data_IF_913162636212
#
_entry.id   IF_913162636212
#
_cell.length_a   1.000
_cell.length_b   1.000
_cell.length_c   1.000
_cell.angle_alpha   90.00
_cell.angle_beta   90.00
_cell.angle_gamma   90.00
#
_symmetry.space_group_name_H-M   'P 1'
#
loop_
_entity.id
_entity.type
_entity.pdbx_description
1 polymer ?
#
# COMPACT_ATOMS: atom_id res chain seq x y z
N UNK A 1 0.22 -6.51 -9.19
CA UNK A 1 1.59 -7.26 -8.42
C UNK A 1 2.92 -6.02 -9.73
N UNK A 2 4.03 -6.34 -9.02
CA UNK A 2 5.30 -6.28 -9.41
C UNK A 2 6.27 -6.97 -8.42
N UNK A 3 7.26 -7.02 -9.43
CA UNK A 3 8.77 -7.97 -8.89
C UNK A 3 9.72 -8.02 -9.47
N UNK A 4 10.94 -7.52 -8.48
CA UNK A 4 11.99 -7.22 -9.08
C UNK A 4 13.04 -8.27 -8.11
N UNK A 5 14.06 -8.98 -8.99
CA UNK A 5 15.11 -9.93 -8.65
C UNK A 5 16.22 -8.79 -8.85
N UNK A 6 17.31 -9.07 -7.76
CA UNK A 6 18.31 -8.59 -7.59
C UNK A 6 19.22 -9.76 -7.08
N UNK A 7 19.77 -10.53 -8.16
CA UNK A 7 20.48 -11.45 -8.24
C UNK A 7 22.26 -11.09 -7.54
N UNK A 8 22.67 -9.84 -8.12
CA UNK A 8 24.45 -9.61 -7.33
C UNK A 8 24.28 -8.95 -5.96
N UNK A 9 23.11 -7.98 -5.44
CA UNK A 9 22.96 -7.77 -4.36
C UNK A 9 21.88 -8.71 -3.45
N UNK A 10 21.81 -9.78 -3.98
CA UNK A 10 20.59 -11.19 -3.36
C UNK A 10 19.99 -10.64 -2.60
N UNK A 11 18.94 -9.88 -3.13
CA UNK A 11 17.69 -9.57 -2.97
C UNK A 11 16.44 -9.96 -3.78
N UNK A 12 15.43 -9.66 -3.33
CA UNK A 12 13.82 -9.45 -4.39
C UNK A 12 12.79 -8.76 -3.65
N UNK A 13 11.99 -7.97 -4.19
CA UNK A 13 11.26 -7.37 -3.94
C UNK A 13 10.20 -7.10 -4.72
N UNK A 14 8.90 -7.16 -4.03
CA UNK A 14 7.35 -7.76 -4.57
C UNK A 14 6.43 -6.46 -3.92
N UNK A 15 6.24 -6.04 -4.91
CA UNK A 15 5.38 -4.82 -4.78
C UNK A 15 3.85 -4.87 -4.86
N UNK A 16 2.53 -5.27 -3.62
CA UNK A 16 1.42 -5.38 -4.10
C UNK A 16 0.66 -4.38 -3.58
N UNK A 17 -0.85 -4.66 -4.04
CA UNK A 17 -2.11 -4.13 -3.50
C UNK A 17 -2.54 -4.38 -2.59
N UNK A 18 -3.21 -4.30 -1.51
CA UNK A 18 -3.97 -4.76 -0.64
C UNK A 18 -4.85 -6.06 -1.21
N UNK A 19 -5.88 -5.46 -2.09
CA UNK A 19 -6.82 -6.25 -2.91
C UNK A 19 -5.85 -7.65 -3.27
N UNK A 20 -4.51 -7.89 -3.98
CA UNK A 20 -3.85 -8.88 -4.18
C UNK A 20 -3.27 -9.47 -3.53
N UNK A 21 -2.77 -8.56 -1.98
CA UNK A 21 -2.25 -9.51 -0.61
C UNK A 21 -3.33 -10.02 -0.19
N UNK A 22 -4.69 -10.38 0.14
CA UNK A 22 -5.95 -10.49 0.53
C UNK A 22 -6.58 -12.01 -0.58
N UNK A 23 -5.78 -11.97 -1.96
CA UNK A 23 -6.36 -13.22 -2.78
C UNK A 23 -4.97 -14.22 -2.60
N UNK A 24 -5.43 -15.32 -2.01
CA UNK A 24 -4.86 -16.39 -1.86
C UNK A 24 -4.00 -17.22 -2.93
N UNK A 25 -4.77 -16.66 -4.34
CA UNK A 25 -3.99 -17.61 -5.58
C UNK A 25 -2.45 -16.74 -5.73
N UNK A 26 -2.52 -15.73 -5.43
CA UNK A 26 -1.80 -14.42 -5.30
C UNK A 26 -0.38 -15.03 -5.15
N UNK A 27 -0.74 -15.50 -3.65
CA UNK A 27 0.27 -15.66 -2.78
C UNK A 27 1.02 -16.68 -2.48
N UNK A 28 0.05 -17.70 -3.62
CA UNK A 28 0.72 -19.38 -3.39
C UNK A 28 1.10 -19.03 -5.19
N UNK A 29 0.96 -18.17 -6.02
CA UNK A 29 1.65 -17.57 -6.95
C UNK A 29 3.45 -17.03 -6.24
N UNK A 30 3.69 -16.64 -5.18
CA UNK A 30 4.64 -16.20 -4.77
C UNK A 30 5.57 -17.08 -4.04
N UNK A 31 4.96 -18.40 -3.77
CA UNK A 31 5.52 -19.53 -2.93
C UNK A 31 7.15 -19.58 -3.64
N UNK A 32 6.80 -20.24 -5.33
CA UNK A 32 8.40 -20.38 -5.81
C UNK A 32 9.40 -19.38 -5.54
N UNK A 33 8.86 -18.19 -5.91
CA UNK A 33 9.85 -17.25 -4.84
C UNK A 33 10.59 -17.13 -3.96
N UNK A 34 9.55 -17.98 -3.04
CA UNK A 34 10.22 -17.51 -1.14
C UNK A 34 10.47 -19.00 -1.06
N UNK A 35 10.74 -19.94 -1.83
CA UNK A 35 11.66 -21.16 -1.84
C UNK A 35 13.24 -20.91 -2.58
N UNK A 36 13.13 -19.93 -3.48
CA UNK A 36 14.62 -19.65 -4.33
C UNK A 36 14.97 -18.71 -3.30
N UNK A 37 14.28 -17.66 -2.72
CA UNK A 37 14.66 -16.75 -2.02
C UNK A 37 15.75 -17.36 -0.55
N UNK A 38 14.54 -18.64 0.15
CA UNK A 38 15.72 -19.38 1.16
C UNK A 38 16.28 -20.17 0.70
N UNK A 39 16.50 -20.88 -0.20
CA UNK A 39 18.07 -21.47 -0.48
C UNK A 39 18.69 -20.77 -1.09
N UNK A 40 18.70 -19.43 -2.07
CA UNK A 40 19.83 -18.88 -2.21
C UNK A 40 20.18 -17.75 -0.97
N UNK A 41 19.57 -17.97 -0.18
CA UNK A 41 19.89 -16.92 0.74
C UNK A 41 19.32 -15.41 0.75
N UNK A 42 18.41 -14.88 -0.49
CA UNK A 42 18.30 -13.49 -0.81
C UNK A 42 17.50 -13.03 0.22
N UNK A 43 17.31 -11.80 0.41
CA UNK A 43 16.68 -10.97 1.23
C UNK A 43 15.56 -10.63 0.36
N UNK A 44 14.18 -11.35 0.94
CA UNK A 44 12.36 -11.35 0.37
C UNK A 44 11.55 -9.88 1.04
N UNK A 45 11.69 -9.07 0.76
CA UNK A 45 10.52 -7.65 0.53
C UNK A 45 9.61 -7.69 -0.10
N UNK A 46 8.37 -8.07 0.74
CA UNK A 46 7.22 -7.50 0.39
C UNK A 46 6.48 -6.18 0.76
N UNK A 47 6.12 -5.27 -0.24
CA UNK A 47 5.89 -4.20 -0.31
C UNK A 47 4.23 -3.73 0.00
N UNK A 48 3.31 -3.64 0.64
CA UNK A 48 2.09 -3.12 0.22
C UNK A 48 1.46 -2.06 0.55
N UNK A 49 0.71 -1.80 -0.57
CA UNK A 49 -0.49 -0.87 -0.40
C UNK A 49 -1.04 -0.38 0.95
N UNK A 50 -1.03 0.60 1.63
CA UNK A 50 -1.74 1.15 2.17
C UNK A 50 -3.75 0.88 1.90
N UNK A 51 -4.66 0.84 3.15
CA UNK A 51 -5.60 1.55 2.93
C UNK A 51 -6.26 2.59 2.81
N UNK A 52 -5.57 3.40 3.40
CA UNK A 52 -6.30 5.25 3.40
C UNK A 52 -6.00 5.89 1.56
N UNK A 53 -7.02 6.60 2.21
CA UNK A 53 -7.48 7.36 0.38
C UNK A 53 -6.14 8.61 0.53
N UNK A 54 -5.52 8.08 -0.64
CA UNK A 54 -4.42 9.16 -0.76
C UNK A 54 -4.68 10.42 -1.25
N UNK A 55 -5.65 10.91 -1.85
CA UNK A 55 -6.42 12.12 -1.78
C UNK A 55 -6.89 13.13 -0.19
N UNK A 56 -7.54 11.97 0.04
CA UNK A 56 -7.80 12.37 1.41
C UNK A 56 -6.88 12.63 2.52
N UNK A 57 -5.95 11.97 2.76
CA UNK A 57 -4.93 12.12 3.48
C UNK A 57 -3.85 13.15 3.18
N UNK A 58 -3.86 13.07 1.91
CA UNK A 58 -2.72 14.56 1.05
C UNK A 58 -3.79 15.82 1.77
N UNK A 59 -4.81 16.32 1.21
CA UNK A 59 -5.68 16.84 1.83
C UNK A 59 -5.15 17.50 3.13
N UNK A 60 -5.81 16.45 4.27
CA UNK A 60 -5.36 16.65 5.42
C UNK A 60 -4.19 17.10 5.97
N UNK A 61 -3.00 16.49 5.59
CA UNK A 61 -1.88 16.87 5.93
C UNK A 61 -1.59 18.72 4.89
N UNK A 62 -2.19 19.04 3.92
CA UNK A 62 -2.08 19.67 3.29
C UNK A 62 -2.73 21.43 3.97
N UNK A 63 -4.11 20.69 5.05
CA UNK A 63 -5.03 21.45 5.92
C UNK A 63 -3.90 21.56 7.03
N UNK A 64 -3.67 20.41 7.80
CA UNK A 64 -2.58 20.81 9.01
C UNK A 64 -1.73 21.79 8.43
N UNK A 65 -0.62 21.36 8.02
CA UNK A 65 0.33 22.21 7.51
C UNK A 65 0.52 23.75 7.22
N UNK A 66 -0.97 24.35 6.81
CA UNK A 66 -1.37 25.98 6.43
C UNK A 66 -1.66 25.94 7.64
N UNK A 67 -2.09 25.50 8.75
CA UNK A 67 -3.26 26.05 9.73
C UNK A 67 -4.35 26.26 9.44
N UNK A 68 -4.94 25.79 8.36
CA UNK A 68 -6.68 25.68 8.12
C UNK A 68 -7.35 24.40 9.27
N UNK A 69 -8.28 24.40 9.17
CA UNK A 69 -9.71 23.81 10.15
C UNK A 69 -9.77 22.92 8.97
N UNK A 70 -10.28 21.56 8.99
CA UNK A 70 -11.09 20.95 8.03
C UNK A 70 -12.07 21.45 8.00
N UNK A 71 -12.78 22.08 7.09
CA UNK A 71 -14.49 22.20 7.09
C UNK A 71 -15.01 20.86 6.82
N UNK A 72 -15.93 20.40 7.52
CA UNK A 72 -17.48 19.36 7.26
C UNK A 72 -18.01 20.00 5.62
N UNK A 73 -17.66 18.98 4.91
CA UNK A 73 -18.54 18.74 3.80
C UNK A 73 -19.94 18.37 3.79
N UNK A 74 -20.41 17.85 5.31
CA UNK A 74 -21.74 17.53 5.26
C UNK A 74 -22.97 18.73 4.62
N UNK A 75 -23.48 18.39 4.09
CA UNK A 75 -24.94 19.72 3.56
C UNK A 75 -25.52 20.05 4.92
N UNK A 76 -25.30 21.24 5.17
CA UNK A 76 -25.82 21.64 6.58
C UNK A 76 -27.35 21.74 6.01
N UNK A 77 -28.51 20.74 6.62
CA UNK A 77 -30.01 20.54 6.37
C UNK A 77 -30.52 21.80 7.25
N UNK A 78 -30.50 23.13 6.05
CA UNK A 78 -31.01 24.05 7.13
C UNK A 78 -32.60 23.91 7.41
N UNK A 79 -32.97 23.71 8.26
CA UNK A 79 -34.01 23.54 8.81
C UNK A 79 -34.82 24.75 8.53
N UNK A 80 -36.27 24.80 7.61
CA UNK A 80 -36.72 25.87 7.95
C UNK A 80 -38.01 25.66 9.12
N UNK A 81 -37.61 26.54 10.00
CA UNK A 81 -38.84 26.99 11.18
C UNK A 81 -38.88 28.44 11.18
#
# INVERSE_FOLDING_TARGET
MNLTVNREGKYAIVWMTNAEKADPKVMDSLQPLIAECKEKKYRLAIFESGEQDLVENTKDLLIHNRGLEKTDDTPKVMGLG
#
